data_IF_961525132399
#
_entry.id   IF_961525132399
#
_cell.length_a   1.000
_cell.length_b   1.000
_cell.length_c   1.000
_cell.angle_alpha   90.00
_cell.angle_beta   90.00
_cell.angle_gamma   90.00
#
_symmetry.space_group_name_H-M   'P 1'
#
loop_
_entity.id
_entity.type
_entity.pdbx_description
1 polymer ?
#
# COMPACT_ATOMS: atom_id res chain seq x y z
N UNK A 1 -6.18 -4.27 5.52
CA UNK A 1 -6.11 -2.92 5.78
C UNK A 1 -5.15 -2.28 4.85
N UNK A 2 -5.72 -1.03 5.05
CA UNK A 2 -4.59 -0.08 3.73
C UNK A 2 -3.57 -0.17 3.73
N UNK A 3 -2.76 -0.34 3.00
CA UNK A 3 -1.01 -1.14 3.02
C UNK A 3 -0.58 -0.90 1.74
N UNK A 4 0.73 -0.02 1.76
CA UNK A 4 1.21 0.14 0.52
C UNK A 4 2.79 1.19 0.82
N UNK A 5 3.81 1.08 0.31
CA UNK A 5 5.04 2.28 0.62
C UNK A 5 4.88 3.00 1.69
N UNK A 6 4.14 4.08 1.08
CA UNK A 6 3.60 5.39 2.19
C UNK A 6 2.59 4.91 2.71
N UNK A 7 1.70 4.26 3.49
CA UNK A 7 1.14 3.60 4.26
C UNK A 7 1.28 2.16 4.78
N UNK A 8 2.41 1.99 5.72
CA UNK A 8 3.24 0.72 6.16
C UNK A 8 2.69 0.14 7.23
N UNK A 9 1.69 0.80 8.01
CA UNK A 9 0.95 0.11 9.55
C UNK A 9 1.81 -0.66 9.99
N UNK A 10 3.22 -0.49 9.91
CA UNK A 10 4.01 -1.27 10.46
C UNK A 10 3.43 -1.71 12.60
N UNK A 11 3.28 -0.75 13.05
CA UNK A 11 2.28 -1.05 14.47
C UNK A 11 1.48 -2.07 14.09
N UNK A 12 0.73 -1.55 13.42
CA UNK A 12 -0.79 -2.88 13.08
C UNK A 12 -0.10 -4.02 13.29
N UNK A 13 0.74 -4.27 12.17
CA UNK A 13 0.79 -5.77 11.63
C UNK A 13 1.86 -6.32 12.57
N UNK A 14 2.53 -5.78 13.09
CA UNK A 14 3.21 -6.29 14.00
C UNK A 14 2.52 -6.77 15.40
N UNK A 15 1.45 -5.82 15.54
CA UNK A 15 0.24 -6.79 16.98
C UNK A 15 -0.49 -7.26 16.16
N UNK A 16 -0.99 -7.71 14.75
CA UNK A 16 -1.83 -8.90 14.51
C UNK A 16 -0.99 -9.74 14.05
N UNK A 17 0.13 -9.89 13.58
CA UNK A 17 1.11 -11.21 14.12
C UNK A 17 0.97 -11.86 15.16
N UNK A 18 1.29 -10.92 16.35
CA UNK A 18 1.56 -11.38 17.94
C UNK A 18 0.19 -12.13 18.36
N UNK A 19 -0.97 -11.54 17.40
CA UNK A 19 -1.95 -12.46 17.34
C UNK A 19 -2.22 -13.54 16.51
N UNK A 20 -1.87 -13.77 15.86
CA UNK A 20 -1.92 -14.92 14.64
C UNK A 20 -3.19 -14.51 13.50
N UNK A 21 -3.29 -12.86 13.50
CA UNK A 21 -3.83 -12.15 12.49
C UNK A 21 -3.41 -11.81 11.59
N UNK A 22 -3.91 -12.76 9.98
CA UNK A 22 -2.95 -12.14 8.61
C UNK A 22 -3.53 -11.17 8.42
N UNK A 23 -2.92 -10.14 8.22
CA UNK A 23 -3.54 -8.79 7.59
C UNK A 23 -3.47 -9.42 6.15
N UNK A 24 -4.21 -8.72 5.13
CA UNK A 24 -4.52 -8.53 3.69
C UNK A 24 -4.81 -6.90 3.39
N UNK A 25 -3.18 -6.75 2.66
CA UNK A 25 -3.18 -5.22 2.22
C UNK A 25 -3.75 -5.37 0.69
N UNK A 26 -4.96 -4.21 0.90
CA UNK A 26 -5.55 -3.57 -0.12
C UNK A 26 -4.55 -2.35 -0.34
N UNK A 27 -5.40 -2.04 -1.79
CA UNK A 27 -4.29 -0.87 -2.86
C UNK A 27 -2.40 -0.79 -2.36
N UNK A 28 -1.82 -2.22 -2.51
CA UNK A 28 -1.03 -2.75 -2.29
C UNK A 28 0.15 -1.66 -3.32
N UNK A 29 -0.21 -1.38 -4.23
CA UNK A 29 0.74 -0.20 -5.18
C UNK A 29 -0.18 1.09 -5.14
N UNK A 30 -0.74 1.29 -4.11
CA UNK A 30 -0.77 2.75 -4.40
C UNK A 30 -2.40 3.49 -4.88
N UNK A 31 -3.11 2.29 -5.46
CA UNK A 31 -4.07 2.69 -6.14
C UNK A 31 -4.17 3.96 -7.26
N UNK A 32 -2.69 3.94 -8.38
CA UNK A 32 -2.50 4.53 -9.13
C UNK A 32 -3.89 5.32 -10.01
N UNK A 33 -4.79 4.45 -10.06
CA UNK A 33 -5.63 4.93 -10.47
C UNK A 33 -6.88 5.54 -10.39
N UNK A 34 -6.98 6.26 -9.27
CA UNK A 34 -7.96 6.90 -8.14
C UNK A 34 -7.65 7.99 -8.80
N UNK A 35 -9.03 8.36 -8.97
CA UNK A 35 -9.69 10.44 -9.21
C UNK A 35 -10.41 10.31 -8.24
N UNK A 36 -10.63 11.61 -7.45
CA UNK A 36 -11.14 11.97 -6.77
C UNK A 36 -13.02 12.04 -7.61
N UNK A 37 -14.02 11.28 -6.37
CA UNK A 37 -14.90 11.09 -6.82
C UNK A 37 -16.02 12.29 -6.64
N UNK A 38 -16.71 12.49 -7.38
CA UNK A 38 -17.83 13.88 -7.13
C UNK A 38 -19.11 13.28 -7.97
N UNK A 39 -19.76 12.93 -6.96
CA UNK A 39 -21.31 12.31 -7.19
C UNK A 39 -22.61 13.09 -6.71
N UNK A 40 -22.85 14.42 -6.94
CA UNK A 40 -23.80 15.25 -6.81
C UNK A 40 -22.98 15.80 -5.35
N UNK A 41 -23.85 15.47 -4.07
CA UNK A 41 -23.24 15.79 -2.39
C UNK A 41 -22.56 14.89 -1.48
N UNK A 42 -21.97 13.70 -2.58
CA UNK A 42 -21.23 12.94 -2.46
C UNK A 42 -19.92 13.13 -3.01
N UNK A 43 -19.04 13.56 -2.30
CA UNK A 43 -17.42 13.75 -2.45
C UNK A 43 -16.50 12.36 -2.12
N UNK A 44 -15.64 11.64 -2.76
CA UNK A 44 -14.91 10.86 -1.54
C UNK A 44 -13.30 11.46 -2.41
N UNK A 45 -12.58 12.02 -1.58
CA UNK A 45 -11.66 12.83 -1.30
C UNK A 45 -10.44 11.62 -1.43
N UNK A 46 -9.30 11.30 -1.89
CA UNK A 46 -8.30 10.44 -1.64
C UNK A 46 -6.99 11.55 -0.80
N UNK A 47 -6.65 11.23 0.36
CA UNK A 47 -5.53 11.36 0.78
C UNK A 47 -4.21 11.18 0.02
N UNK A 48 -3.28 12.99 0.06
CA UNK A 48 -2.32 13.35 -0.84
C UNK A 48 -1.17 12.37 -0.43
N UNK A 49 -1.11 11.90 -1.44
CA UNK A 49 0.08 11.06 -1.36
C UNK A 49 0.52 10.86 -2.94
N UNK A 50 1.91 10.56 -3.48
CA UNK A 50 2.89 10.30 -4.72
C UNK A 50 2.92 8.96 -4.80
N UNK A 51 2.83 8.95 -5.80
CA UNK A 51 3.17 7.70 -6.83
C UNK A 51 3.94 6.59 -6.01
N UNK A 52 3.86 5.53 -5.41
CA UNK A 52 4.85 4.88 -5.09
C UNK A 52 5.83 3.49 -6.33
N UNK A 53 4.98 4.03 -7.31
CA UNK A 53 5.29 3.33 -8.63
C UNK A 53 6.68 3.95 -8.90
N UNK A 54 6.89 5.64 -8.52
CA UNK A 54 8.22 6.41 -9.52
C UNK A 54 9.02 6.27 -8.23
N UNK A 55 8.60 5.97 -6.94
CA UNK A 55 9.72 5.69 -5.80
C UNK A 55 11.01 6.04 -6.28
N UNK A 56 12.01 6.53 -5.99
CA UNK A 56 13.67 6.08 -6.23
C UNK A 56 14.13 4.55 -6.01
N UNK A 57 13.75 4.40 -4.32
CA UNK A 57 13.69 2.84 -4.21
C UNK A 57 13.62 2.14 -4.31
N UNK A 58 11.95 1.95 -5.10
CA UNK A 58 11.23 0.98 -5.74
C UNK A 58 11.88 1.20 -7.76
N UNK A 59 12.31 1.99 -7.83
CA UNK A 59 12.87 2.07 -9.68
C UNK A 59 14.45 1.45 -9.52
N UNK A 60 14.97 1.54 -8.40
CA UNK A 60 16.18 1.17 -8.34
C UNK A 60 16.52 -0.15 -7.98
N UNK A 61 15.35 -0.46 -7.50
CA UNK A 61 15.29 -1.90 -7.26
C UNK A 61 14.43 -2.43 -7.77
N UNK A 62 13.92 -1.97 -9.04
CA UNK A 62 13.59 -2.79 -10.14
C UNK A 62 14.23 -3.23 -11.06
N UNK A 63 14.90 -1.96 -11.08
CA UNK A 63 16.49 -2.15 -12.66
C UNK A 63 16.99 -3.50 -11.96
N UNK A 64 17.43 -3.55 -10.51
CA UNK A 64 18.70 -4.70 -10.27
C UNK A 64 17.78 -5.84 -10.19
N UNK A 65 16.61 -5.95 -10.23
CA UNK A 65 15.99 -7.40 -10.64
C UNK A 65 15.70 -7.86 -11.82
N UNK A 66 15.60 -6.89 -13.09
CA UNK A 66 14.91 -6.54 -13.86
C UNK A 66 13.39 -6.84 -14.02
N UNK A 67 12.77 -6.21 -13.02
CA UNK A 67 11.11 -6.15 -12.60
C UNK A 67 10.90 -4.96 -12.84
N UNK A 68 9.24 -4.66 -12.45
CA UNK A 68 8.75 -3.74 -12.79
C UNK A 68 8.41 -3.05 -11.14
N UNK A 69 8.40 -2.06 -10.85
CA UNK A 69 8.02 -1.41 -9.43
C UNK A 69 6.81 -2.35 -9.06
N UNK A 70 5.83 -2.58 -9.82
CA UNK A 70 4.81 -2.98 -9.42
C UNK A 70 4.95 -4.19 -8.45
N UNK A 71 6.00 -5.11 -8.91
CA UNK A 71 6.62 -6.23 -8.75
C UNK A 71 7.17 -6.15 -7.51
N UNK A 72 8.01 -5.39 -7.37
CA UNK A 72 8.77 -4.59 -6.32
C UNK A 72 8.23 -4.14 -4.98
N UNK A 73 6.78 -3.54 -5.03
CA UNK A 73 6.40 -2.85 -3.61
C UNK A 73 5.74 -4.48 -3.44
N UNK A 74 5.10 -5.21 -4.45
CA UNK A 74 4.31 -6.44 -3.96
C UNK A 74 5.21 -7.23 -3.09
N UNK A 75 6.05 -7.33 -3.77
CA UNK A 75 7.48 -8.53 -3.70
C UNK A 75 7.36 -7.75 -2.06
N UNK A 76 8.02 -6.99 -1.56
CA UNK A 76 8.18 -6.11 -0.02
C UNK A 76 6.98 -6.83 0.94
N UNK A 77 5.55 -6.38 0.18
CA UNK A 77 4.43 -6.87 1.00
C UNK A 77 4.57 -8.26 1.63
N UNK A 78 4.48 -9.09 0.52
CA UNK A 78 4.34 -10.67 0.73
C UNK A 78 5.50 -11.02 1.45
N UNK A 79 6.83 -10.45 1.27
CA UNK A 79 7.86 -11.05 1.99
C UNK A 79 8.15 -10.46 3.44
N UNK A 80 7.06 -9.54 3.58
CA UNK A 80 7.30 -9.22 5.11
C UNK A 80 5.86 -10.37 5.91
N UNK A 81 5.48 -10.91 4.99
CA UNK A 81 3.99 -11.58 5.91
C UNK A 81 3.14 -10.96 5.79
N UNK A 82 2.71 -10.26 4.53
CA UNK A 82 1.70 -9.70 4.44
C UNK A 82 0.80 -9.85 2.95
N UNK A 83 -0.37 -10.50 3.32
CA UNK A 83 -0.98 -10.97 1.85
C UNK A 83 -1.64 -10.03 0.63
N UNK A 84 -1.75 -9.55 0.03
CA UNK A 84 -1.58 -8.66 -1.29
C UNK A 84 -2.84 -9.00 -2.42
N UNK A 85 -3.59 -7.76 -2.43
CA UNK A 85 -4.79 -8.00 -3.55
C UNK A 85 -4.97 -6.62 -4.50
N UNK A 86 -3.28 -7.03 -5.11
CA UNK A 86 -3.60 -5.73 -6.64
C UNK A 86 -4.78 -6.35 -7.59
N UNK A 87 -5.05 -5.28 -7.87
CA UNK A 87 -6.18 -4.75 -8.97
C UNK A 87 -5.48 -4.66 -10.35
N UNK A 88 -5.67 -5.47 -11.58
CA UNK A 88 -5.79 -4.81 -12.72
C UNK A 88 -7.12 -5.35 -13.82
N UNK A 89 -7.16 -4.48 -14.70
CA UNK A 89 -7.84 -5.40 -16.15
C UNK A 89 -6.98 -5.74 -16.95
N UNK A 90 -5.37 -5.06 -17.22
CA UNK A 90 -4.71 -5.65 -18.19
C UNK A 90 -4.38 -6.59 -18.11
N UNK A 91 -4.46 -7.71 -18.38
CA UNK A 91 -4.26 -9.24 -18.99
C UNK A 91 -2.30 -9.28 -18.30
N UNK A 92 -1.62 -8.34 -18.98
CA UNK A 92 0.53 -8.48 -19.49
C UNK A 92 0.83 -7.91 -17.62
N UNK A 93 -0.20 -7.04 -16.94
CA UNK A 93 -0.03 -6.38 -15.77
C UNK A 93 -0.54 -7.50 -14.54
N UNK A 94 -1.68 -8.44 -15.09
CA UNK A 94 -1.92 -9.95 -14.19
C UNK A 94 -0.46 -10.53 -14.16
N UNK A 95 0.30 -10.95 -15.29
CA UNK A 95 0.99 -11.94 -15.05
C UNK A 95 1.88 -11.05 -14.57
N UNK A 96 2.26 -10.34 -14.76
CA UNK A 96 3.39 -9.19 -14.05
C UNK A 96 3.45 -9.67 -12.52
N UNK A 97 2.14 -9.26 -12.07
CA UNK A 97 1.67 -9.16 -10.59
C UNK A 97 2.10 -10.69 -9.64
N UNK A 98 1.74 -11.71 -10.54
CA UNK A 98 2.15 -12.50 -10.19
C UNK A 98 3.54 -13.76 -10.09
N UNK A 99 4.32 -12.80 -10.98
CA UNK A 99 5.60 -13.20 -11.25
C UNK A 99 6.45 -12.26 -10.16
N UNK A 100 6.07 -12.46 -8.83
CA UNK A 100 6.62 -11.86 -7.43
C UNK A 100 7.45 -13.03 -6.46
N UNK A 101 7.48 -14.42 -7.16
CA UNK A 101 8.20 -15.22 -6.30
C UNK A 101 9.24 -15.85 -6.42
N UNK A 102 9.60 -15.45 -7.90
CA UNK A 102 10.88 -15.89 -8.77
C UNK A 102 12.11 -15.10 -7.74
N UNK A 103 12.14 -14.52 -6.95
CA UNK A 103 13.16 -13.50 -6.48
C UNK A 103 12.87 -13.37 -4.84
N UNK A 104 13.61 -12.24 -4.41
CA UNK A 104 13.87 -11.80 -3.10
C UNK A 104 14.42 -10.73 -3.14
N UNK A 105 13.98 -9.75 -2.40
CA UNK A 105 14.66 -8.21 -1.96
C UNK A 105 15.70 -8.83 -0.65
N UNK A 106 16.62 -8.06 -0.65
CA UNK A 106 17.75 -8.13 0.51
C UNK A 106 17.12 -7.27 1.42
N UNK A 107 17.46 -8.25 2.96
CA UNK A 107 16.89 -7.61 4.12
C UNK A 107 17.65 -5.99 4.78
N UNK A 108 18.18 -5.29 3.66
CA UNK A 108 18.65 -3.95 3.34
C UNK A 108 17.86 -3.42 2.87
N UNK A 109 17.40 -4.01 1.15
CA UNK A 109 16.14 -3.41 0.56
C UNK A 109 15.01 -3.30 1.52
N UNK A 110 14.54 -4.33 2.03
CA UNK A 110 13.00 -4.72 3.09
C UNK A 110 13.16 -2.87 4.23
N UNK A 111 14.32 -3.20 4.50
CA UNK A 111 14.70 -1.98 5.79
C UNK A 111 14.45 -0.51 5.10
N UNK A 112 15.22 -0.66 3.78
CA UNK A 112 15.09 0.79 3.00
C UNK A 112 13.69 0.63 2.41
N UNK A 113 12.75 0.28 2.12
CA UNK A 113 11.52 0.26 1.85
C UNK A 113 10.32 0.67 2.94
N UNK A 114 10.96 0.10 3.95
CA UNK A 114 10.27 0.22 5.25
C UNK A 114 10.32 1.59 6.02
N UNK A 115 11.32 2.18 5.82
CA UNK A 115 11.54 3.89 6.55
C UNK A 115 11.08 4.33 5.35
N UNK A 116 10.76 4.58 4.25
CA UNK A 116 10.16 5.20 3.15
C UNK A 116 9.25 6.43 4.04
N UNK A 117 9.46 7.26 4.04
CA UNK A 117 8.72 8.66 4.36
C UNK A 117 7.16 8.45 4.38
N UNK A 118 5.99 8.65 5.80
CA UNK A 118 4.96 7.90 5.50
C UNK A 118 4.01 9.38 4.90
N UNK A 119 3.13 9.03 4.28
CA UNK A 119 1.82 10.20 3.90
C UNK A 119 0.87 9.59 4.98
N UNK A 120 -0.26 10.60 4.91
CA UNK A 120 -1.18 10.40 4.97
C UNK A 120 -2.45 9.40 4.47
N UNK A 121 -3.50 8.47 4.66
CA UNK A 121 -3.75 7.32 4.42
C UNK A 121 -4.81 7.72 3.12
N UNK A 122 -4.87 7.44 2.41
CA UNK A 122 -5.62 7.14 1.01
C UNK A 122 -7.07 7.01 0.57
N UNK A 123 -7.13 6.64 1.73
CA UNK A 123 -8.93 5.60 1.78
C UNK A 123 -9.60 6.41 3.40
N UNK A 124 -9.47 7.89 3.55
CA UNK A 124 -9.94 8.24 4.74
C UNK A 124 -11.13 7.85 4.93
N UNK A 125 -12.21 7.56 4.14
CA UNK A 125 -13.71 7.46 4.62
C UNK A 125 -14.39 8.69 5.85
N UNK A 126 -14.14 9.53 4.97
CA UNK A 126 -14.72 11.03 5.27
C UNK A 126 -16.20 10.68 6.10
N UNK A 127 -16.77 10.30 5.10
CA UNK A 127 -18.46 9.96 5.59
C UNK A 127 -18.54 9.31 6.67
N UNK A 128 -17.73 8.77 7.56
CA UNK A 128 -17.61 8.00 8.97
C UNK A 128 -17.24 9.17 10.47
N UNK A 129 -16.98 10.33 9.67
CA UNK A 129 -16.27 11.07 10.76
C UNK A 129 -17.67 11.45 11.87
N UNK A 130 -17.29 11.35 12.95
CA UNK A 130 -18.35 11.44 14.21
C UNK A 130 -19.30 9.91 14.46
N UNK A 131 -19.25 8.69 13.32
CA UNK A 131 -19.94 7.66 13.58
C UNK A 131 -19.17 6.87 14.78
N UNK A 132 -19.85 6.09 15.35
CA UNK A 132 -19.35 5.47 16.85
C UNK A 132 -18.05 4.84 16.59
N UNK A 133 -18.38 3.92 15.29
CA UNK A 133 -17.60 2.80 15.02
C UNK A 133 -16.50 3.27 14.04
N UNK A 134 -15.78 4.47 14.22
CA UNK A 134 -15.34 5.02 13.48
C UNK A 134 -13.76 4.82 13.49
N UNK A 135 -13.40 3.95 12.36
CA UNK A 135 -12.23 3.18 12.52
C UNK A 135 -11.01 4.12 12.41
N UNK A 136 -10.74 4.83 12.01
CA UNK A 136 -9.90 6.31 11.95
C UNK A 136 -9.90 7.51 12.70
N UNK A 137 -10.77 7.36 13.24
CA UNK A 137 -10.69 8.59 14.55
C UNK A 137 -9.42 9.47 14.94
N UNK A 138 -8.73 8.29 15.28
CA UNK A 138 -7.60 8.62 16.01
C UNK A 138 -6.47 8.83 14.66
N UNK A 139 -6.79 9.08 13.74
CA UNK A 139 -5.57 9.45 12.34
C UNK A 139 -6.46 10.60 12.16
N UNK A 140 -7.85 10.90 12.19
CA UNK A 140 -8.49 12.37 11.47
C UNK A 140 -8.14 13.51 12.57
N UNK A 141 -7.89 13.15 13.89
CA UNK A 141 -7.66 13.84 14.59
C UNK A 141 -6.14 14.90 15.18
N UNK A 142 -5.13 14.37 14.42
CA UNK A 142 -3.79 14.77 13.44
C UNK A 142 -3.30 15.69 12.67
N UNK A 143 -4.54 15.96 11.69
CA UNK A 143 -4.60 16.88 10.74
C UNK A 143 -4.69 18.40 11.35
#
# INVERSE_FOLDING_TARGET
IELHLYFNQQKLVKECQKLNISVTAYAPIGSPGRTDILLGKFSCRFGASANPLENEVVVRSSKKYGKTPAQILLRHLVQSGISVIPKSTNEKRLKENFEIFDFNLSPEEINELNNVPQAPRLFALEMMEGHAEDPFKDERQKA
#
